data_IF_222297790380
#
_entry.id   IF_222297790380
#
_cell.length_a   1.000
_cell.length_b   1.000
_cell.length_c   1.000
_cell.angle_alpha   90.00
_cell.angle_beta   90.00
_cell.angle_gamma   90.00
#
_symmetry.space_group_name_H-M   'P 1'
#
loop_
_entity.id
_entity.type
_entity.pdbx_description
1 polymer ?
#
# COMPACT_ATOMS: atom_id res chain seq x y z
N UNK A 1 -8.04 -29.91 3.48
CA UNK A 1 -6.93 -29.21 2.97
C UNK A 1 -7.51 -28.83 1.50
N UNK A 2 -7.94 -27.98 1.57
CA UNK A 2 -7.90 -27.30 0.14
C UNK A 2 -7.07 -26.60 -0.32
N UNK A 3 -6.51 -26.79 -1.17
CA UNK A 3 -4.90 -26.14 -2.41
C UNK A 3 -5.30 -24.77 -2.07
N UNK A 4 -4.74 -24.26 -1.77
CA UNK A 4 -4.38 -22.73 -1.79
C UNK A 4 -3.48 -22.43 -3.30
N UNK A 5 -3.86 -21.66 -3.80
CA UNK A 5 -3.73 -21.46 -5.77
C UNK A 5 -2.48 -21.48 -6.25
N UNK A 6 -2.44 -21.94 -7.23
CA UNK A 6 -0.95 -22.23 -8.17
C UNK A 6 -0.64 -20.72 -8.66
N UNK A 7 -1.41 -19.86 -8.32
CA UNK A 7 -1.25 -18.74 -9.59
C UNK A 7 0.38 -18.10 -9.11
N UNK A 8 0.52 -17.63 -7.66
CA UNK A 8 1.93 -16.60 -7.07
C UNK A 8 3.20 -17.56 -7.75
N UNK A 9 3.23 -19.22 -7.99
CA UNK A 9 4.25 -20.02 -8.22
C UNK A 9 4.44 -19.62 -9.83
N UNK A 10 3.67 -19.16 -10.11
CA UNK A 10 3.32 -19.21 -11.73
C UNK A 10 3.80 -18.08 -12.53
N UNK A 11 3.60 -16.76 -11.85
CA UNK A 11 4.69 -15.75 -11.85
C UNK A 11 5.76 -15.69 -11.78
N UNK A 12 6.73 -16.23 -10.91
CA UNK A 12 8.04 -16.14 -10.20
C UNK A 12 8.38 -17.20 -11.16
N UNK A 13 7.71 -18.33 -11.70
CA UNK A 13 8.80 -19.03 -12.66
C UNK A 13 8.89 -18.96 -13.88
N UNK A 14 7.64 -17.89 -14.47
CA UNK A 14 8.11 -17.47 -15.58
C UNK A 14 9.34 -16.45 -15.90
N UNK A 15 9.53 -15.42 -14.46
CA UNK A 15 10.62 -14.66 -14.26
C UNK A 15 11.84 -15.31 -14.48
N UNK A 16 11.98 -16.52 -13.44
CA UNK A 16 13.10 -17.54 -13.89
C UNK A 16 13.43 -17.71 -15.12
N UNK A 17 12.41 -18.23 -16.04
CA UNK A 17 12.72 -19.14 -17.83
C UNK A 17 13.37 -17.60 -18.53
N UNK A 18 13.08 -16.43 -18.45
CA UNK A 18 13.25 -15.15 -18.74
C UNK A 18 14.70 -15.38 -19.04
N UNK A 19 15.69 -15.32 -17.45
CA UNK A 19 16.42 -15.13 -17.52
C UNK A 19 17.77 -15.88 -17.27
N UNK A 20 17.41 -17.16 -18.12
CA UNK A 20 18.05 -18.41 -18.53
C UNK A 20 18.12 -18.14 -20.17
N UNK A 21 17.50 -17.42 -20.88
CA UNK A 21 17.67 -16.79 -22.24
C UNK A 21 18.75 -15.99 -22.59
N UNK A 22 19.26 -14.99 -21.41
CA UNK A 22 19.93 -13.61 -21.32
C UNK A 22 21.33 -13.87 -21.40
N UNK A 23 22.23 -13.33 -21.69
CA UNK A 23 23.72 -13.22 -21.70
C UNK A 23 23.84 -12.19 -20.98
N UNK A 24 23.65 -11.99 -19.16
CA UNK A 24 23.91 -11.64 -18.05
C UNK A 24 25.32 -12.34 -17.76
N UNK A 25 25.80 -11.42 -17.11
CA UNK A 25 27.35 -11.10 -16.28
C UNK A 25 26.86 -11.91 -15.40
N UNK A 26 28.06 -12.71 -15.08
CA UNK A 26 28.03 -13.97 -13.99
C UNK A 26 27.56 -13.18 -12.97
N UNK A 27 27.88 -11.96 -12.41
CA UNK A 27 27.59 -11.44 -11.46
C UNK A 27 26.21 -10.45 -10.70
N UNK A 28 25.68 -10.49 -12.13
CA UNK A 28 24.31 -10.14 -12.37
C UNK A 28 23.32 -11.14 -11.84
N UNK A 29 23.47 -12.27 -12.63
CA UNK A 29 22.68 -13.22 -11.81
C UNK A 29 22.88 -13.86 -10.73
N UNK A 30 24.31 -13.79 -10.03
CA UNK A 30 24.24 -13.83 -8.64
C UNK A 30 23.51 -13.01 -7.60
N UNK A 31 23.50 -11.54 -7.81
CA UNK A 31 22.97 -10.55 -7.08
C UNK A 31 20.95 -10.67 -7.28
N UNK A 32 20.52 -11.05 -8.41
CA UNK A 32 19.43 -11.60 -8.97
C UNK A 32 18.74 -12.76 -8.14
N UNK A 33 19.24 -13.89 -7.79
CA UNK A 33 19.30 -14.86 -7.59
C UNK A 33 19.26 -14.54 -5.65
N UNK A 34 20.34 -13.73 -5.22
CA UNK A 34 20.07 -13.88 -3.73
C UNK A 34 18.94 -12.38 -3.37
N UNK A 35 18.52 -11.88 -4.18
CA UNK A 35 17.45 -10.63 -4.26
C UNK A 35 15.76 -11.83 -4.38
N UNK A 36 15.72 -12.53 -5.20
CA UNK A 36 15.00 -14.10 -5.30
C UNK A 36 14.74 -14.69 -4.23
N UNK A 37 15.58 -14.82 -3.57
CA UNK A 37 16.11 -16.31 -2.70
C UNK A 37 15.24 -15.24 -0.89
N UNK A 38 15.86 -14.00 -0.86
CA UNK A 38 15.12 -12.92 0.56
C UNK A 38 13.45 -12.51 -0.07
N UNK A 39 13.04 -12.76 -1.53
CA UNK A 39 11.94 -12.47 -1.47
C UNK A 39 11.26 -13.61 -1.16
N UNK A 40 11.72 -14.67 -1.33
CA UNK A 40 11.21 -15.85 -1.14
C UNK A 40 10.61 -16.16 0.65
N UNK A 41 12.07 -15.69 1.08
CA UNK A 41 12.35 -16.29 2.63
C UNK A 41 11.03 -14.75 3.40
N UNK A 42 10.78 -13.44 2.62
CA UNK A 42 9.64 -12.84 3.02
C UNK A 42 8.14 -13.75 2.72
N UNK A 43 8.23 -13.86 1.57
CA UNK A 43 7.12 -14.32 1.25
C UNK A 43 6.25 -15.35 1.85
N UNK A 44 7.05 -16.43 2.06
CA UNK A 44 6.95 -17.74 2.99
C UNK A 44 6.73 -16.93 4.39
N UNK A 45 7.57 -16.49 5.47
CA UNK A 45 6.90 -15.84 6.34
C UNK A 45 5.85 -14.93 6.66
N UNK A 46 5.29 -14.33 5.23
CA UNK A 46 4.16 -13.50 5.59
C UNK A 46 2.84 -14.46 4.84
N UNK A 47 3.46 -15.48 4.98
CA UNK A 47 2.26 -17.01 4.29
C UNK A 47 2.05 -17.38 5.75
N UNK A 48 2.73 -17.82 6.31
CA UNK A 48 2.97 -18.52 7.67
C UNK A 48 1.69 -17.59 8.70
N UNK A 49 2.57 -16.61 8.83
CA UNK A 49 1.71 -15.35 9.91
C UNK A 49 0.28 -15.42 9.29
N UNK A 50 0.02 -15.28 7.82
CA UNK A 50 -1.89 -15.22 7.54
C UNK A 50 -2.54 -16.65 7.83
N UNK A 51 -1.69 -17.71 7.39
CA UNK A 51 -2.53 -19.06 7.70
C UNK A 51 -2.56 -19.33 9.34
N UNK A 52 -1.88 -18.72 10.25
CA UNK A 52 -1.59 -18.92 11.60
C UNK A 52 -3.17 -17.79 12.17
N UNK A 53 -3.07 -17.03 11.12
CA UNK A 53 -4.36 -15.75 11.69
C UNK A 53 -6.06 -16.48 11.35
N UNK A 54 -5.52 -17.08 9.94
CA UNK A 54 -6.81 -18.20 9.56
C UNK A 54 -7.17 -18.55 10.27
N UNK A 55 -6.18 -20.05 10.61
CA UNK A 55 -6.70 -21.08 11.84
C UNK A 55 -7.51 -20.50 13.18
N UNK A 56 -7.03 -19.34 13.73
CA UNK A 56 -7.42 -18.45 14.78
C UNK A 56 -9.06 -18.15 14.12
N UNK A 57 -9.12 -17.65 13.31
CA UNK A 57 -10.55 -17.07 12.75
C UNK A 57 -11.56 -18.12 12.34
N UNK A 58 -11.06 -19.08 11.92
CA UNK A 58 -11.57 -20.19 11.87
C UNK A 58 -11.97 -21.42 13.03
N UNK A 59 -11.22 -20.84 13.98
CA UNK A 59 -11.78 -21.39 15.32
C UNK A 59 -12.66 -20.70 16.17
N UNK A 60 -12.47 -19.28 16.11
CA UNK A 60 -13.47 -18.29 16.43
C UNK A 60 -15.35 -18.55 16.17
N UNK A 61 -14.83 -18.66 14.97
CA UNK A 61 -16.53 -18.86 13.57
C UNK A 61 -16.98 -19.92 14.57
N UNK A 62 -15.81 -21.20 14.54
CA UNK A 62 -16.69 -22.48 15.43
C UNK A 62 -17.51 -22.11 16.33
N UNK A 63 -16.86 -21.30 17.34
CA UNK A 63 -17.29 -20.96 19.21
C UNK A 63 -18.45 -19.88 18.59
N UNK A 64 -18.52 -19.13 17.47
CA UNK A 64 -19.44 -18.53 17.68
C UNK A 64 -20.96 -19.13 16.90
N UNK A 65 -20.72 -20.12 15.76
CA UNK A 65 -21.75 -21.12 15.40
C UNK A 65 -22.20 -22.16 16.81
N UNK A 66 -21.30 -22.43 17.62
CA UNK A 66 -21.62 -23.48 18.35
C UNK A 66 -22.54 -22.37 19.70
N UNK A 67 -22.42 -21.58 19.79
CA UNK A 67 -23.17 -20.66 20.91
C UNK A 67 -24.67 -20.66 20.31
N UNK A 68 -24.45 -20.01 18.55
CA UNK A 68 -25.73 -19.62 18.13
C UNK A 68 -26.89 -20.99 17.80
N UNK A 69 -26.18 -22.22 17.43
CA UNK A 69 -26.68 -23.39 17.63
C UNK A 69 -27.32 -23.78 19.17
N UNK A 70 -26.71 -23.59 20.06
CA UNK A 70 -27.54 -24.13 21.38
C UNK A 70 -28.25 -23.41 22.01
N UNK A 71 -28.39 -22.04 21.61
CA UNK A 71 -29.50 -21.28 21.78
C UNK A 71 -30.93 -21.13 20.95
N UNK A 72 -30.42 -21.37 19.67
CA UNK A 72 -31.43 -21.47 18.79
C UNK A 72 -32.79 -22.63 18.89
N UNK A 73 -31.82 -23.48 19.64
CA UNK A 73 -33.16 -24.84 19.79
C UNK A 73 -34.31 -24.58 21.25
N UNK A 74 -34.24 -23.46 21.31
CA UNK A 74 -34.95 -23.16 23.21
C UNK A 74 -35.87 -22.24 22.45
N UNK A 75 -36.18 -21.22 21.67
CA UNK A 75 -37.05 -20.05 21.23
C UNK A 75 -36.34 -19.10 22.64
N UNK A 76 -35.41 -19.43 22.88
CA UNK A 76 -35.20 -17.79 24.11
C UNK A 76 -34.04 -16.88 23.96
N UNK A 77 -34.84 -15.37 24.11
CA UNK A 77 -34.22 -14.86 24.01
C UNK A 77 -32.54 -14.83 23.68
N UNK A 78 -31.77 -14.27 23.82
CA UNK A 78 -30.38 -14.52 23.46
C UNK A 78 -29.89 -13.53 24.83
N UNK A 79 -29.52 -13.95 25.89
CA UNK A 79 -28.90 -13.40 26.63
C UNK A 79 -27.93 -12.22 26.77
N UNK A 80 -27.96 -10.91 27.08
CA UNK A 80 -26.96 -9.91 26.84
C UNK A 80 -25.80 -10.04 27.20
N UNK A 81 -25.35 -11.12 27.91
CA UNK A 81 -23.49 -11.26 28.50
C UNK A 81 -23.04 -11.91 27.11
N UNK A 82 -24.46 -13.03 26.26
CA UNK A 82 -23.97 -13.87 24.74
C UNK A 82 -23.88 -12.93 23.94
N UNK A 83 -24.57 -11.76 23.58
CA UNK A 83 -24.64 -10.74 22.68
C UNK A 83 -23.27 -9.89 22.51
N UNK A 84 -23.00 -9.86 24.17
CA UNK A 84 -21.16 -8.81 24.41
C UNK A 84 -20.13 -9.98 23.91
N UNK A 85 -20.43 -11.02 24.51
CA UNK A 85 -19.53 -12.14 23.64
C UNK A 85 -19.14 -11.98 22.26
N UNK A 86 -20.23 -12.21 21.78
CA UNK A 86 -20.25 -12.23 20.55
C UNK A 86 -19.92 -11.10 19.43
N UNK A 87 -19.96 -10.53 20.15
CA UNK A 87 -20.18 -9.16 19.50
C UNK A 87 -18.29 -8.67 19.30
N UNK A 88 -18.00 -8.99 20.96
CA UNK A 88 -16.10 -9.01 21.24
C UNK A 88 -15.55 -9.86 19.83
N UNK A 89 -16.55 -10.72 20.02
CA UNK A 89 -15.16 -12.27 19.08
C UNK A 89 -15.34 -11.17 17.79
N UNK A 90 -16.62 -11.00 17.11
CA UNK A 90 -16.62 -9.89 15.62
C UNK A 90 -15.86 -9.46 15.71
N UNK A 91 -15.23 -7.90 16.17
CA UNK A 91 -14.16 -7.33 16.32
C UNK A 91 -12.89 -7.51 16.24
N UNK A 92 -12.70 -9.18 16.81
CA UNK A 92 -11.65 -9.29 17.11
C UNK A 92 -11.62 -10.27 15.46
N UNK A 93 -12.17 -10.83 14.82
CA UNK A 93 -12.34 -11.02 13.95
C UNK A 93 -12.59 -10.49 12.72
N UNK A 94 -12.68 -9.23 12.68
CA UNK A 94 -11.98 -7.48 11.45
C UNK A 94 -11.15 -7.41 12.23
N UNK A 95 -10.19 -6.80 12.79
CA UNK A 95 -8.84 -6.86 13.16
C UNK A 95 -8.24 -7.76 12.59
N UNK A 96 -8.00 -8.92 12.52
CA UNK A 96 -7.26 -10.28 12.05
C UNK A 96 -7.85 -10.47 10.43
N UNK A 97 -8.58 -9.94 10.24
CA UNK A 97 -9.06 -9.50 8.73
C UNK A 97 -8.26 -8.21 8.23
N UNK A 98 -8.71 -7.31 8.88
CA UNK A 98 -8.08 -5.97 8.29
C UNK A 98 -6.26 -6.56 8.53
N UNK A 99 -5.40 -7.08 9.83
CA UNK A 99 -4.17 -7.15 9.30
C UNK A 99 -3.99 -8.52 8.19
N UNK A 100 -4.45 -9.30 7.78
CA UNK A 100 -4.45 -10.16 6.41
C UNK A 100 -4.25 -8.86 5.51
N UNK A 101 -5.50 -8.12 5.44
CA UNK A 101 -5.58 -7.45 3.90
C UNK A 101 -4.20 -6.80 3.95
N UNK A 102 -4.39 -6.27 5.23
CA UNK A 102 -2.83 -5.41 5.28
C UNK A 102 -1.42 -5.86 4.97
N UNK A 103 -1.74 -7.45 5.25
CA UNK A 103 -0.28 -8.10 4.72
C UNK A 103 -0.16 -8.42 3.13
N UNK A 104 -1.04 -8.85 2.50
CA UNK A 104 -1.54 -9.38 1.28
C UNK A 104 -1.19 -7.77 0.49
N UNK A 105 -2.01 -6.49 0.36
CA UNK A 105 -2.16 -5.57 -0.24
C UNK A 105 -1.34 -4.57 0.35
N UNK A 106 -0.28 -4.70 1.43
CA UNK A 106 0.03 -3.35 1.78
C UNK A 106 -0.95 -2.56 2.77
N UNK A 107 -0.50 -1.82 3.68
CA UNK A 107 -0.85 -0.65 4.86
C UNK A 107 -1.12 0.61 4.18
N UNK A 108 -0.59 0.31 2.58
CA UNK A 108 -0.83 1.74 1.72
C UNK A 108 -2.15 1.54 1.04
N UNK A 109 -2.33 0.59 0.89
CA UNK A 109 -3.42 0.00 -0.19
C UNK A 109 -5.17 0.72 0.76
N UNK A 110 -6.05 1.56 0.07
CA UNK A 110 -7.47 2.00 -0.22
C UNK A 110 -8.74 1.67 -0.95
N UNK A 111 -9.81 1.10 -0.59
CA UNK A 111 -11.03 1.18 -1.25
C UNK A 111 -11.58 2.81 -1.79
N UNK A 112 -11.32 3.19 -3.03
CA UNK A 112 -11.97 4.40 -3.12
C UNK A 112 -13.47 4.09 -2.99
N UNK A 113 -14.35 3.29 -3.11
CA UNK A 113 -15.45 3.36 -2.81
C UNK A 113 -16.07 3.26 -1.38
N UNK A 114 -14.98 2.84 -0.74
CA UNK A 114 -15.33 3.08 0.94
C UNK A 114 -14.95 3.94 1.45
N UNK A 115 -13.61 4.33 1.21
CA UNK A 115 -12.90 5.62 1.83
C UNK A 115 -13.37 6.84 2.30
N UNK A 116 -13.00 7.55 3.49
CA UNK A 116 -14.08 8.36 4.17
C UNK A 116 -12.78 9.32 4.73
N UNK A 117 -13.10 11.05 4.52
CA UNK A 117 -12.69 11.72 5.67
C UNK A 117 -12.43 11.29 6.97
N UNK A 118 -11.32 11.68 7.69
CA UNK A 118 -11.02 10.89 9.09
C UNK A 118 -10.14 9.76 9.00
N UNK A 119 -10.30 9.17 7.84
CA UNK A 119 -9.76 7.63 7.46
C UNK A 119 -8.22 7.71 7.55
N UNK A 120 -7.84 6.79 7.76
CA UNK A 120 -6.09 6.17 8.27
C UNK A 120 -5.49 5.23 7.15
N UNK A 121 -4.51 5.73 6.14
CA UNK A 121 -4.06 4.92 5.66
C UNK A 121 -2.97 5.27 5.38
N UNK A 122 -2.25 3.92 5.97
CA UNK A 122 -0.56 4.04 6.07
C UNK A 122 -0.04 5.58 7.11
N UNK A 123 -1.04 5.80 7.92
CA UNK A 123 -0.54 6.79 8.77
C UNK A 123 -0.54 8.22 8.30
N UNK A 124 -1.29 8.24 7.50
CA UNK A 124 -1.82 9.60 6.70
C UNK A 124 -3.31 9.25 6.65
N UNK A 125 -4.17 10.54 7.75
CA UNK A 125 -5.22 10.64 7.57
C UNK A 125 -5.94 11.70 5.90
N UNK A 126 -7.06 10.94 5.77
CA UNK A 126 -8.01 11.66 5.02
C UNK A 126 -8.66 12.71 5.19
N UNK A 127 -8.07 13.89 4.35
CA UNK A 127 -8.70 15.45 5.00
C UNK A 127 -9.92 16.16 3.96
N UNK A 128 -9.70 15.35 2.50
CA UNK A 128 -10.82 15.96 1.99
C UNK A 128 -10.93 15.02 0.94
N UNK A 129 -12.37 14.63 0.17
CA UNK A 129 -12.65 14.20 -0.98
C UNK A 129 -13.58 14.96 -2.07
N UNK A 130 -12.93 15.21 -3.60
CA UNK A 130 -13.68 16.57 -3.79
C UNK A 130 -14.77 15.95 -4.93
N UNK A 131 -14.35 14.67 -5.03
CA UNK A 131 -15.33 13.71 -6.39
C UNK A 131 -16.26 12.68 -5.88
N UNK A 132 -17.16 12.55 -7.34
CA UNK A 132 -17.72 11.38 -6.97
C UNK A 132 -17.83 9.66 -6.56
N UNK A 133 -16.97 8.84 -5.54
CA UNK A 133 -16.87 7.67 -5.24
C UNK A 133 -15.05 8.38 -4.69
N UNK A 134 -15.09 9.13 -4.63
CA UNK A 134 -12.95 9.27 -4.13
C UNK A 134 -12.11 9.19 -5.42
N UNK A 135 -12.54 9.81 -6.48
CA UNK A 135 -11.64 9.88 -7.63
C UNK A 135 -10.08 11.29 -7.47
N UNK A 136 -10.60 11.60 -6.40
CA UNK A 136 -9.78 12.75 -5.55
C UNK A 136 -9.66 13.13 -4.31
N UNK A 137 -8.49 12.73 -3.86
CA UNK A 137 -8.77 12.62 -2.27
C UNK A 137 -7.15 12.90 -1.53
N UNK A 138 -7.31 13.69 -0.72
CA UNK A 138 -6.23 14.47 -0.10
C UNK A 138 -6.10 14.11 1.37
N UNK A 139 -4.52 14.08 1.68
CA UNK A 139 -3.66 13.19 2.92
C UNK A 139 -3.83 13.87 3.45
N UNK A 140 -3.28 14.22 4.81
CA UNK A 140 -2.47 14.93 5.64
C UNK A 140 -1.36 13.97 6.83
N UNK A 141 0.04 13.56 6.25
CA UNK A 141 0.83 13.45 7.46
C UNK A 141 2.13 13.27 7.05
N UNK A 142 3.30 13.51 7.05
CA UNK A 142 4.30 13.78 7.08
C UNK A 142 5.15 12.14 6.58
N UNK A 143 5.68 12.09 5.62
CA UNK A 143 6.24 10.47 4.93
C UNK A 143 7.61 11.12 4.53
N UNK A 144 8.46 10.69 5.40
CA UNK A 144 9.73 10.57 4.69
C UNK A 144 9.85 9.13 3.26
N UNK A 145 10.28 10.03 2.29
CA UNK A 145 10.69 9.20 1.17
C UNK A 145 12.40 9.41 0.48
N UNK A 146 12.49 8.48 -0.50
CA UNK A 146 14.08 8.42 -1.15
C UNK A 146 13.52 7.92 -2.02
N UNK A 147 14.05 8.55 -3.57
CA UNK A 147 13.58 8.62 -4.92
C UNK A 147 14.32 9.91 -6.09
N UNK A 148 14.20 9.86 -7.10
CA UNK A 148 14.76 10.30 -8.01
C UNK A 148 13.86 11.77 -8.03
N UNK A 149 14.33 13.36 -8.11
CA UNK A 149 13.69 14.10 -8.63
C UNK A 149 13.92 14.49 -9.69
N UNK A 150 13.42 15.46 -10.37
CA UNK A 150 13.74 16.35 -11.26
C UNK A 150 13.15 17.60 -11.77
N UNK A 151 14.14 18.72 -11.36
CA UNK A 151 13.16 20.42 -11.80
C UNK A 151 13.34 20.08 -13.64
N UNK A 152 12.03 20.66 -13.90
CA UNK A 152 11.78 20.69 -15.43
C UNK A 152 11.22 22.14 -15.71
N UNK A 153 11.77 22.71 -16.82
CA UNK A 153 12.22 24.22 -17.13
C UNK A 153 10.86 24.20 -18.46
N UNK A 154 10.44 25.03 -18.65
CA UNK A 154 9.53 25.60 -20.07
C UNK A 154 8.92 24.07 -20.60
N UNK A 155 8.74 23.09 -19.73
CA UNK A 155 7.83 21.91 -20.37
C UNK A 155 6.78 22.45 -21.47
N UNK A 156 6.14 21.07 -22.70
CA UNK A 156 5.66 22.09 -23.61
C UNK A 156 4.38 21.53 -23.23
N UNK A 157 4.04 20.46 -22.29
CA UNK A 157 2.77 20.37 -21.83
C UNK A 157 2.75 20.48 -20.34
N UNK A 158 3.42 20.40 -19.50
CA UNK A 158 3.46 20.52 -17.79
C UNK A 158 3.99 21.74 -17.47
N UNK A 159 4.58 22.61 -18.69
CA UNK A 159 5.33 23.90 -18.19
C UNK A 159 6.68 23.49 -17.08
N UNK A 160 6.25 24.45 -15.79
CA UNK A 160 7.48 24.29 -14.87
C UNK A 160 7.24 23.14 -13.95
N UNK A 161 7.45 22.10 -13.91
CA UNK A 161 7.19 21.41 -12.56
C UNK A 161 8.79 20.78 -12.14
N UNK A 162 8.37 20.36 -10.75
CA UNK A 162 9.66 19.84 -10.05
C UNK A 162 8.78 17.82 -9.86
N UNK A 163 9.13 17.21 -10.01
CA UNK A 163 8.41 15.70 -10.35
C UNK A 163 9.71 14.23 -9.33
N UNK A 164 8.61 13.98 -8.71
CA UNK A 164 9.68 12.76 -8.04
C UNK A 164 9.13 11.65 -8.34
N UNK A 165 9.73 10.49 -8.59
CA UNK A 165 9.86 9.06 -8.47
C UNK A 165 10.13 8.35 -7.24
N UNK A 166 9.31 7.88 -6.55
CA UNK A 166 9.87 7.05 -5.38
C UNK A 166 10.45 5.73 -5.94
N UNK A 167 11.40 5.27 -4.79
CA UNK A 167 12.48 4.33 -5.14
C UNK A 167 11.32 2.92 -4.99
N UNK A 168 11.17 1.90 -5.75
CA UNK A 168 9.98 0.61 -5.92
C UNK A 168 10.37 0.07 -4.19
N UNK A 169 11.62 0.28 -3.09
CA UNK A 169 11.05 -0.63 -2.10
C UNK A 169 10.43 0.12 -1.08
N UNK A 170 9.81 1.67 -1.51
CA UNK A 170 9.17 2.34 -0.92
C UNK A 170 7.76 2.78 -1.15
N UNK A 171 7.30 1.93 -2.46
CA UNK A 171 5.93 2.14 -2.92
C UNK A 171 4.92 2.01 -2.21
N UNK A 172 5.38 1.33 -1.14
CA UNK A 172 3.94 0.61 0.06
C UNK A 172 3.96 1.81 1.31
N UNK A 173 4.75 3.13 0.89
CA UNK A 173 4.71 4.12 1.83
C UNK A 173 3.50 4.82 1.81
N UNK A 174 3.57 5.51 0.41
CA UNK A 174 2.35 6.48 0.10
C UNK A 174 0.33 5.62 -0.35
N UNK A 175 -0.15 6.52 0.32
CA UNK A 175 -1.47 5.86 -0.19
C UNK A 175 -1.46 5.16 -1.10
N UNK A 176 -2.52 4.36 -2.00
CA UNK A 176 -2.87 4.27 -3.26
C UNK A 176 -4.00 3.74 -3.30
N UNK A 177 -5.20 3.45 -4.31
CA UNK A 177 -6.55 2.86 -4.16
C UNK A 177 -6.06 1.58 -5.10
N UNK A 178 -6.92 0.90 -4.44
CA UNK A 178 -6.66 -0.88 -5.28
C UNK A 178 -7.40 -0.80 -6.35
N UNK A 179 -6.30 -1.48 -7.07
CA UNK A 179 -6.28 -1.50 -8.82
C UNK A 179 -5.78 -0.72 -9.74
N UNK A 180 -4.83 0.44 -8.56
CA UNK A 180 -4.05 1.73 -9.31
C UNK A 180 -2.52 0.78 -9.49
N UNK A 181 -2.73 0.77 -11.23
CA UNK A 181 -1.25 0.13 -10.97
C UNK A 181 -0.50 1.22 -11.86
N UNK A 182 -0.42 2.13 -11.65
CA UNK A 182 0.32 3.51 -12.34
C UNK A 182 1.29 3.27 -11.56
N UNK A 183 2.56 3.66 -12.25
CA UNK A 183 3.89 3.94 -11.48
C UNK A 183 3.75 5.03 -10.74
N UNK A 184 4.33 4.66 -9.76
CA UNK A 184 4.16 5.71 -8.03
C UNK A 184 5.09 6.63 -8.45
N UNK A 185 4.86 8.20 -9.12
CA UNK A 185 5.40 9.38 -8.91
C UNK A 185 4.58 10.56 -8.60
N UNK A 186 4.65 11.66 -8.60
CA UNK A 186 3.90 12.78 -8.54
C UNK A 186 4.93 14.18 -8.51
N UNK A 187 4.05 14.92 -8.50
CA UNK A 187 5.05 16.67 -8.73
C UNK A 187 4.62 17.49 -7.18
N UNK A 188 5.79 18.20 -7.41
CA UNK A 188 5.16 19.18 -5.76
C UNK A 188 4.34 20.32 -6.68
N UNK A 189 3.47 20.25 -5.39
CA UNK A 189 2.65 21.30 -5.40
C UNK A 189 2.74 23.16 -4.94
N UNK A 190 4.40 22.65 -4.28
CA UNK A 190 4.82 24.01 -3.85
C UNK A 190 6.20 24.39 -4.74
N UNK A 191 5.47 24.54 -6.40
CA UNK A 191 6.89 24.85 -7.05
C UNK A 191 7.86 25.46 -6.67
N UNK A 192 7.36 26.61 -6.13
CA UNK A 192 8.87 27.72 -6.42
C UNK A 192 9.80 27.46 -5.30
N UNK A 193 9.45 27.12 -3.46
CA UNK A 193 9.80 26.16 -2.70
C UNK A 193 10.88 25.01 -2.98
N UNK A 194 10.09 24.13 -3.74
CA UNK A 194 10.76 23.13 -4.28
C UNK A 194 11.93 23.33 -4.52
N UNK A 195 12.11 23.85 -5.53
CA UNK A 195 12.66 24.50 -6.68
C UNK A 195 14.31 25.36 -5.70
N UNK A 196 13.93 25.88 -4.82
CA UNK A 196 14.82 26.40 -3.81
C UNK A 196 15.37 25.68 -2.84
N UNK A 197 14.85 24.57 -2.42
CA UNK A 197 15.37 23.59 -1.22
C UNK A 197 16.09 22.55 -2.21
N UNK A 198 16.44 22.12 -3.54
CA UNK A 198 16.49 20.80 -4.60
C UNK A 198 17.67 21.54 -5.57
N UNK A 199 17.50 23.19 -5.74
CA UNK A 199 18.44 23.55 -6.89
C UNK A 199 20.44 23.49 -6.37
N UNK A 200 20.07 23.64 -4.86
CA UNK A 200 21.39 23.28 -4.34
C UNK A 200 22.44 21.75 -4.58
N UNK A 201 21.21 20.74 -5.26
CA UNK A 201 21.81 19.56 -5.47
C UNK A 201 21.78 18.99 -6.79
N UNK A 202 21.24 20.46 -8.09
CA UNK A 202 21.05 19.85 -9.13
C UNK A 202 19.59 19.93 -9.66
N UNK A 203 19.63 19.89 -11.08
CA UNK A 203 18.11 19.57 -11.52
C UNK A 203 17.86 18.44 -11.77
N UNK A 204 18.15 17.24 -10.90
CA UNK A 204 17.95 16.06 -11.19
C UNK A 204 19.03 15.22 -10.31
N UNK A 205 18.13 14.31 -9.75
CA UNK A 205 19.20 13.10 -8.76
C UNK A 205 18.58 12.52 -7.73
N UNK A 206 19.31 11.59 -6.94
CA UNK A 206 18.65 10.64 -5.74
C UNK A 206 18.67 11.83 -4.69
N UNK A 207 17.49 11.79 -3.85
CA UNK A 207 17.75 12.45 -2.87
C UNK A 207 16.39 12.06 -1.90
N UNK A 208 17.04 11.95 -0.46
CA UNK A 208 15.64 12.25 0.51
C UNK A 208 15.25 12.86 1.05
N UNK A 209 13.62 13.10 0.54
CA UNK A 209 12.94 14.13 1.34
C UNK A 209 11.89 14.26 2.35
N UNK A 210 10.94 14.76 3.32
CA UNK A 210 9.94 14.67 3.52
C UNK A 210 8.82 15.24 3.37
N UNK A 211 7.41 14.57 2.65
CA UNK A 211 6.62 15.01 2.18
C UNK A 211 5.91 15.28 3.39
N UNK A 212 4.15 15.94 2.56
CA UNK A 212 3.04 16.42 3.62
C UNK A 212 1.93 16.59 1.99
N UNK A 213 0.67 16.79 2.67
CA UNK A 213 -0.52 17.48 1.55
C UNK A 213 -0.33 16.22 0.37
N UNK A 214 -0.76 15.10 0.71
CA UNK A 214 -0.36 14.39 -0.34
C UNK A 214 -1.52 14.26 -0.86
N UNK A 215 -1.76 14.37 -2.56
CA UNK A 215 -3.12 14.48 -3.30
C UNK A 215 -3.12 13.47 -4.41
N UNK A 216 -3.79 12.61 -4.69
CA UNK A 216 -3.89 11.43 -5.17
C UNK A 216 -5.22 11.77 -6.10
N UNK A 217 -5.25 12.02 -7.62
CA UNK A 217 -5.99 11.86 -8.47
C UNK A 217 -6.40 10.59 -9.29
N UNK A 218 -7.16 9.89 -9.27
CA UNK A 218 -7.74 8.48 -10.03
C UNK A 218 -8.81 8.74 -11.30
N UNK A 219 -8.75 10.63 -11.87
CA UNK A 219 -9.17 10.37 -13.00
C UNK A 219 -8.78 9.72 -14.01
N UNK A 220 -9.50 9.54 -15.64
CA UNK A 220 -9.34 8.48 -16.42
C UNK A 220 -8.16 9.09 -17.12
N UNK A 221 -8.15 10.29 -17.26
CA UNK A 221 -6.99 10.91 -18.45
C UNK A 221 -5.43 11.56 -17.52
N UNK A 222 -4.39 11.62 -18.05
CA UNK A 222 -3.42 12.41 -17.59
C UNK A 222 -3.29 13.20 -16.33
N UNK A 223 -3.83 12.15 -15.36
CA UNK A 223 -3.76 13.23 -13.81
C UNK A 223 -2.42 12.99 -13.33
N UNK A 224 -1.50 13.77 -12.32
CA UNK A 224 -0.82 13.22 -11.87
C UNK A 224 -0.83 13.66 -10.43
N UNK A 225 -0.06 13.13 -9.68
CA UNK A 225 -0.61 13.16 -8.00
C UNK A 225 0.24 14.24 -7.51
N UNK A 226 -0.26 14.91 -6.66
CA UNK A 226 0.53 15.84 -5.79
C UNK A 226 1.05 15.40 -4.58
N UNK A 227 2.23 16.30 -4.15
CA UNK A 227 3.03 16.34 -2.87
C UNK A 227 3.18 17.69 -2.46
N UNK A 228 3.40 18.24 -0.98
CA UNK A 228 4.23 19.48 -0.67
C UNK A 228 5.37 18.77 -0.10
N UNK A 229 6.01 19.28 -0.82
CA UNK A 229 8.04 18.90 -0.22
C UNK A 229 8.03 20.33 1.22
N UNK A 230 8.37 19.22 2.16
CA UNK A 230 8.46 19.87 3.87
C UNK A 230 9.88 20.16 3.81
N UNK A 231 10.86 19.38 3.45
CA UNK A 231 12.21 19.35 3.60
C UNK A 231 13.20 18.43 2.73
N UNK A 232 13.97 18.94 2.42
CA UNK A 232 15.51 17.95 2.36
C UNK A 232 15.91 17.50 3.32
N UNK A 233 16.32 15.89 3.19
CA UNK A 233 17.01 15.38 4.73
C UNK A 233 18.33 15.09 3.87
N UNK A 234 18.51 14.67 2.72
CA UNK A 234 20.16 14.18 2.38
C UNK A 234 19.74 13.40 0.84
N UNK A 235 21.33 13.52 0.36
CA UNK A 235 21.75 12.88 -0.84
C UNK A 235 21.86 11.33 -0.05
#
# INVERSE_FOLDING_TARGET
MKKYPKYLIIIVTVVVISINGCTAKPSEVTVLSNRISEIEEINNRKSEEIIKRLESIEYKISEVEKTINSKNKNEEDLPQDAIDELMSTIEDVELNINFIESMIWGRSLFDRNKIKVGDNVNEMIVTDITSRKGMQIQFSGQKQLTGKYSIIKDDYYLGNIVTFSIDDKLSDVLPRAKGDMRTLWFRFSNYDEAVNMLEEYGDSGEITIIIDEYYIDLLESDVINEAKLIKVISK
#
